data_IF_681761592139
#
_entry.id   IF_681761592139
#
_cell.length_a   1.000
_cell.length_b   1.000
_cell.length_c   1.000
_cell.angle_alpha   90.00
_cell.angle_beta   90.00
_cell.angle_gamma   90.00
#
_symmetry.space_group_name_H-M   'P 1'
#
loop_
_entity.id
_entity.type
_entity.pdbx_description
1 polymer ?
#
# COMPACT_ATOMS: atom_id res chain seq x y z
N UNK A 1 -3.94 14.29 1.05
CA UNK A 1 -4.38 13.80 2.74
C UNK A 1 -4.56 15.25 3.42
N UNK A 2 -6.02 15.89 3.39
CA UNK A 2 -6.06 17.47 3.84
C UNK A 2 -5.27 17.51 5.08
N UNK A 3 -5.84 16.44 5.74
CA UNK A 3 -5.61 16.71 7.02
C UNK A 3 -4.00 17.05 8.00
N UNK A 4 -3.20 16.45 6.91
CA UNK A 4 -1.51 16.12 7.87
C UNK A 4 -0.77 17.25 6.54
N UNK A 5 -1.22 17.86 5.48
CA UNK A 5 -0.51 18.89 4.38
C UNK A 5 -0.01 17.59 3.19
N UNK A 6 -0.03 16.61 3.28
CA UNK A 6 0.43 15.45 2.10
C UNK A 6 -0.25 15.30 0.91
N UNK A 7 0.65 15.62 -0.16
CA UNK A 7 0.25 15.33 -1.41
C UNK A 7 0.23 13.90 -1.81
N UNK A 8 -0.62 12.91 -2.41
CA UNK A 8 -1.00 12.18 -2.46
C UNK A 8 0.12 11.71 -3.57
N UNK A 9 -0.36 12.68 -5.09
CA UNK A 9 0.75 12.74 -6.18
C UNK A 9 2.35 12.37 -5.76
N UNK A 10 3.17 13.21 -4.67
CA UNK A 10 4.24 13.63 -4.32
C UNK A 10 4.63 12.33 -3.80
N UNK A 11 3.88 11.69 -3.33
CA UNK A 11 4.19 10.01 -2.30
C UNK A 11 3.79 8.86 -3.39
N UNK A 12 2.85 9.14 -4.49
CA UNK A 12 2.94 8.11 -5.12
C UNK A 12 4.38 7.70 -6.47
N UNK A 13 4.89 9.30 -6.52
CA UNK A 13 6.06 9.13 -7.30
C UNK A 13 7.26 8.96 -6.74
N UNK A 14 7.61 9.09 -5.22
CA UNK A 14 8.43 8.84 -4.45
C UNK A 14 8.44 7.16 -4.36
N UNK A 15 7.49 6.67 -4.11
CA UNK A 15 6.99 5.21 -3.59
C UNK A 15 7.83 4.42 -5.08
N UNK A 16 7.26 4.94 -6.36
CA UNK A 16 7.56 4.43 -7.41
C UNK A 16 9.29 4.58 -8.20
N UNK A 17 9.46 5.59 -7.39
CA UNK A 17 11.38 6.19 -7.69
C UNK A 17 12.09 4.85 -6.56
N UNK A 18 11.44 4.61 -5.37
CA UNK A 18 12.44 3.92 -4.58
C UNK A 18 12.03 2.53 -4.43
N UNK A 19 11.00 2.76 -5.02
CA UNK A 19 10.95 0.67 -4.63
C UNK A 19 11.10 0.18 -6.24
N UNK A 20 11.03 0.86 -7.39
CA UNK A 20 10.90 0.07 -8.96
C UNK A 20 9.66 -0.35 -9.05
N UNK A 21 10.02 -1.42 -9.22
CA UNK A 21 9.11 -2.53 -9.91
C UNK A 21 7.77 -3.58 -8.41
N UNK A 22 8.51 -3.05 -7.63
CA UNK A 22 8.07 -3.64 -6.29
C UNK A 22 6.52 -2.99 -6.46
N UNK A 23 5.16 -3.88 -5.43
CA UNK A 23 4.07 -2.97 -5.73
C UNK A 23 3.82 -2.48 -4.24
N UNK A 24 3.19 -1.29 -4.10
CA UNK A 24 2.77 -0.79 -3.31
C UNK A 24 1.22 -0.57 -3.22
N UNK A 25 0.82 0.04 -2.49
CA UNK A 25 -0.98 0.49 -2.07
C UNK A 25 -1.27 1.66 -0.72
N UNK A 26 -1.81 2.35 -1.57
CA UNK A 26 -2.03 3.29 -0.09
C UNK A 26 -3.33 2.99 0.11
N UNK A 27 -3.48 2.77 1.42
CA UNK A 27 -4.60 2.47 2.49
C UNK A 27 -4.84 3.74 3.64
N UNK A 28 -6.37 3.61 3.57
CA UNK A 28 -7.22 4.43 4.59
C UNK A 28 -8.00 3.55 5.76
N UNK A 29 -7.21 3.96 6.91
CA UNK A 29 -7.97 2.66 8.07
C UNK A 29 -9.26 3.21 8.22
N UNK A 30 -9.59 4.36 7.75
CA UNK A 30 -10.73 4.68 8.53
C UNK A 30 -12.23 4.39 7.40
N UNK A 31 -12.29 4.05 6.64
CA UNK A 31 -12.61 3.87 5.27
C UNK A 31 -12.27 2.41 5.07
N UNK A 32 -11.46 1.52 5.18
CA UNK A 32 -11.06 0.55 5.24
C UNK A 32 -10.38 0.20 3.74
N UNK A 33 -10.54 1.57 3.10
CA UNK A 33 -9.59 1.53 1.36
C UNK A 33 -7.77 1.13 1.59
N UNK A 34 -8.05 -0.21 0.45
CA UNK A 34 -6.75 -0.43 0.60
C UNK A 34 -6.22 -1.42 1.13
N UNK A 35 -7.24 -1.92 1.88
CA UNK A 35 -6.58 -2.44 3.45
C UNK A 35 -6.68 -3.81 3.04
N UNK A 36 -8.14 -5.06 2.10
CA UNK A 36 -8.19 -5.70 1.73
C UNK A 36 -6.55 -5.83 0.75
N UNK A 37 -6.33 -5.08 0.12
CA UNK A 37 -5.13 -5.84 -1.25
C UNK A 37 -3.54 -6.09 0.06
N UNK A 38 -3.53 -5.08 0.86
CA UNK A 38 -2.29 -5.44 2.08
C UNK A 38 -2.35 -7.09 2.63
N UNK A 39 -3.90 -7.42 3.16
CA UNK A 39 -4.28 -8.37 3.97
C UNK A 39 -3.51 -9.52 2.51
N UNK A 40 -4.19 -9.71 1.34
CA UNK A 40 -3.75 -10.77 0.51
C UNK A 40 -2.53 -10.54 -0.11
N UNK A 41 -1.78 -9.51 -0.08
CA UNK A 41 -0.68 -9.42 -0.31
C UNK A 41 0.29 -10.12 0.55
N UNK A 42 -0.25 -9.92 2.10
CA UNK A 42 0.49 -10.76 3.24
C UNK A 42 0.10 -12.30 3.35
N UNK A 43 -0.83 -12.56 2.73
CA UNK A 43 -1.09 -14.09 2.49
C UNK A 43 -0.43 -14.38 1.31
N UNK A 44 -0.28 -14.46 0.40
CA UNK A 44 0.73 -14.85 -0.67
C UNK A 44 2.48 -14.46 -0.44
N UNK A 45 2.65 -12.99 -0.44
CA UNK A 45 3.99 -13.63 0.10
C UNK A 45 5.00 -13.45 1.41
N UNK A 46 3.94 -13.00 2.43
CA UNK A 46 4.26 -13.42 4.10
C UNK A 46 4.27 -14.42 4.57
N UNK A 47 2.74 -15.34 4.69
CA UNK A 47 2.49 -16.49 4.66
C UNK A 47 2.45 -17.64 4.35
N UNK A 48 3.36 -18.60 4.21
CA UNK A 48 3.18 -19.99 3.64
C UNK A 48 2.34 -20.50 3.44
N UNK A 49 1.20 -20.01 3.72
CA UNK A 49 -0.20 -20.87 3.32
C UNK A 49 -0.33 -22.09 2.45
N UNK A 50 0.20 -22.93 2.87
CA UNK A 50 0.53 -24.38 2.51
C UNK A 50 -1.32 -25.00 2.58
N UNK A 51 -1.07 -25.36 1.45
CA UNK A 51 -2.36 -26.10 1.27
C UNK A 51 -3.16 -27.10 2.39
#
# INVERSE_FOLDING_TARGET
APYVGASLEVMEKDALKMRGERPFVFANMKTQEGVADIIDFIKAEGLFISP
#
